data_IF_227455457285
#
_entry.id   IF_227455457285
#
_cell.length_a   1.000
_cell.length_b   1.000
_cell.length_c   1.000
_cell.angle_alpha   90.00
_cell.angle_beta   90.00
_cell.angle_gamma   90.00
#
_symmetry.space_group_name_H-M   'P 1'
#
loop_
_entity.id
_entity.type
_entity.pdbx_description
1 polymer ?
#
# COMPACT_ATOMS: atom_id res chain seq x y z
N UNK A 1 15.79 3.94 -26.24
CA UNK A 1 15.80 3.61 -25.21
C UNK A 1 14.60 4.52 -24.26
N UNK A 2 15.21 5.91 -23.97
CA UNK A 2 14.13 6.30 -23.31
C UNK A 2 12.71 7.15 -23.83
N UNK A 3 13.15 7.27 -25.17
CA UNK A 3 11.77 7.52 -25.66
C UNK A 3 10.19 6.80 -25.39
N UNK A 4 10.86 4.97 -26.18
CA UNK A 4 9.69 4.34 -25.70
C UNK A 4 8.81 4.14 -24.48
N UNK A 5 10.07 4.16 -23.36
CA UNK A 5 9.97 4.02 -21.80
C UNK A 5 8.84 5.53 -21.40
N UNK A 6 9.30 5.99 -22.06
CA UNK A 6 8.42 7.48 -21.98
C UNK A 6 6.92 7.42 -22.17
N UNK A 7 7.17 6.72 -23.73
CA UNK A 7 5.76 6.78 -24.16
C UNK A 7 5.03 6.17 -23.25
N UNK A 8 5.17 4.67 -23.11
CA UNK A 8 4.29 3.58 -21.94
C UNK A 8 4.63 4.42 -20.77
N UNK A 9 5.53 4.88 -20.13
CA UNK A 9 5.14 5.85 -18.84
C UNK A 9 4.01 6.26 -18.71
N UNK A 10 4.36 7.04 -20.21
CA UNK A 10 3.12 8.58 -19.89
C UNK A 10 1.41 8.10 -19.72
N UNK A 11 1.24 6.67 -19.62
CA UNK A 11 -0.07 6.22 -19.85
C UNK A 11 -0.19 5.81 -17.96
N UNK A 12 0.59 5.18 -17.47
CA UNK A 12 0.57 4.78 -16.63
C UNK A 12 1.31 5.70 -15.73
N UNK A 13 1.11 6.53 -14.89
CA UNK A 13 1.91 7.52 -13.54
C UNK A 13 2.36 7.50 -12.74
N UNK A 14 1.36 5.67 -12.08
CA UNK A 14 1.79 5.47 -10.73
C UNK A 14 3.01 4.10 -10.93
N UNK A 15 3.78 4.08 -10.00
CA UNK A 15 4.76 3.08 -9.70
C UNK A 15 4.54 2.19 -9.03
N UNK A 16 3.51 1.30 -9.72
CA UNK A 16 2.71 0.00 -8.61
C UNK A 16 3.51 -0.49 -7.75
N UNK A 17 5.23 -1.27 -8.68
CA UNK A 17 6.11 -2.26 -7.86
C UNK A 17 6.71 -1.14 -6.85
N UNK A 18 7.14 0.17 -6.75
CA UNK A 18 7.85 1.18 -5.57
C UNK A 18 6.80 1.59 -4.59
N UNK A 19 5.53 1.22 -4.86
CA UNK A 19 4.28 1.76 -3.91
C UNK A 19 3.69 0.79 -3.25
N UNK A 20 3.85 -0.42 -3.76
CA UNK A 20 3.84 -1.95 -2.75
C UNK A 20 5.46 -2.15 -1.78
N UNK A 21 6.07 -1.81 -2.23
CA UNK A 21 7.56 -1.57 -1.30
C UNK A 21 7.55 -1.01 -0.16
N UNK A 22 6.89 0.61 -1.05
CA UNK A 22 7.33 1.23 0.11
C UNK A 22 5.80 1.40 1.17
N UNK A 23 4.94 0.63 0.80
CA UNK A 23 3.48 0.51 1.82
C UNK A 23 3.98 -0.81 3.00
N UNK A 24 4.94 -1.65 2.30
CA UNK A 24 5.23 -2.85 2.78
C UNK A 24 6.28 -2.32 3.82
N UNK A 25 7.08 -1.60 3.65
CA UNK A 25 8.34 -1.02 4.54
C UNK A 25 7.62 -0.23 5.86
N UNK A 26 6.22 0.60 5.29
CA UNK A 26 6.02 1.82 6.16
C UNK A 26 4.87 0.51 7.44
N UNK A 27 4.70 -0.41 7.14
CA UNK A 27 3.50 -1.44 7.63
C UNK A 27 4.93 -2.32 8.82
N UNK A 28 6.27 -2.74 8.11
CA UNK A 28 6.86 -3.44 9.04
C UNK A 28 7.78 -2.63 9.80
N UNK A 29 7.43 -1.23 9.56
CA UNK A 29 8.19 -0.24 10.71
C UNK A 29 6.96 0.02 11.73
N UNK A 30 6.12 0.10 11.94
CA UNK A 30 5.07 0.20 12.48
C UNK A 30 4.88 -0.89 13.39
N UNK A 31 5.11 -0.05 15.31
CA UNK A 31 5.40 -1.65 15.70
C UNK A 31 3.76 -1.68 16.35
N UNK A 32 2.93 -0.48 16.18
CA UNK A 32 1.46 -0.95 16.65
C UNK A 32 1.04 -1.93 15.70
N UNK A 33 1.56 -2.48 14.59
CA UNK A 33 1.26 -3.23 13.66
C UNK A 33 1.25 -4.72 14.52
N UNK A 34 0.39 -5.42 14.81
CA UNK A 34 0.39 -6.48 15.34
C UNK A 34 1.28 -7.79 14.11
N UNK A 35 0.83 -7.84 13.34
CA UNK A 35 1.66 -9.01 12.37
C UNK A 35 1.59 -8.52 10.88
N UNK A 36 2.63 -7.91 10.65
CA UNK A 36 2.64 -6.99 9.85
C UNK A 36 2.70 -8.18 8.27
N UNK A 37 3.37 -9.30 8.73
CA UNK A 37 2.98 -10.73 7.61
C UNK A 37 2.02 -11.45 7.12
N UNK A 38 0.71 -11.11 7.78
CA UNK A 38 -0.56 -11.16 7.78
C UNK A 38 -1.30 -10.12 6.39
N UNK A 39 -0.41 -9.47 6.26
CA UNK A 39 -1.33 -8.17 5.25
C UNK A 39 -0.63 -8.55 3.71
N UNK A 40 -1.35 -8.56 3.08
CA UNK A 40 -1.07 -8.50 1.52
C UNK A 40 -1.22 -6.78 1.12
N UNK A 41 -0.19 -6.08 0.36
CA UNK A 41 -0.14 -5.21 -0.51
C UNK A 41 -0.30 -5.38 -1.88
N UNK A 42 -1.12 -5.02 -2.08
CA UNK A 42 -1.02 -4.93 -3.66
C UNK A 42 -0.89 -2.98 -4.21
N UNK A 43 -0.66 -3.08 -5.70
CA UNK A 43 -1.36 -1.84 -6.50
C UNK A 43 -1.53 -1.94 -7.81
N UNK A 44 -2.53 -2.08 -8.46
CA UNK A 44 -2.69 -1.47 -9.82
C UNK A 44 -2.85 -0.08 -10.36
N UNK A 45 -2.33 0.07 -11.12
CA UNK A 45 -2.56 1.59 -11.69
C UNK A 45 -2.48 2.36 -10.66
N UNK A 46 -2.11 2.64 -9.75
CA UNK A 46 -2.00 3.42 -8.45
C UNK A 46 -3.17 3.26 -7.22
N UNK A 47 -3.87 2.39 -7.74
CA UNK A 47 -4.78 1.73 -6.60
C UNK A 47 -4.26 0.79 -5.52
N UNK A 48 -4.37 1.31 -4.39
CA UNK A 48 -3.71 0.36 -3.52
C UNK A 48 -4.56 -0.65 -2.55
N UNK A 49 -4.60 -1.85 -2.82
CA UNK A 49 -5.13 -3.36 -1.87
C UNK A 49 -4.65 -3.55 -0.67
N UNK A 50 -5.01 -3.38 0.28
CA UNK A 50 -4.95 -3.85 1.55
C UNK A 50 -5.90 -4.87 1.85
N UNK A 51 -4.99 -6.12 2.28
CA UNK A 51 -5.54 -7.34 3.02
C UNK A 51 -5.77 -7.95 3.53
N UNK A 52 -5.88 -9.46 3.93
CA UNK A 52 -5.36 -9.75 5.11
C UNK A 52 -6.24 -9.74 6.28
N UNK A 53 -5.42 -10.67 7.25
CA UNK A 53 -6.26 -10.43 9.00
C UNK A 53 -5.21 -9.24 9.96
N UNK A 54 -6.54 -8.63 10.56
CA UNK A 54 -5.73 -7.71 11.53
C UNK A 54 -6.67 -8.13 12.78
N UNK A 55 -6.02 -8.09 14.42
CA UNK A 55 -6.22 -8.09 15.42
C UNK A 55 -7.29 -7.28 15.65
N UNK A 56 -7.62 -6.35 15.52
CA UNK A 56 -8.34 -5.34 16.33
C UNK A 56 -8.38 -4.09 14.81
N UNK A 57 -9.85 -3.97 15.18
CA UNK A 57 -10.52 -3.32 14.41
C UNK A 57 -9.77 -2.06 14.37
N UNK A 58 -8.90 -1.29 14.94
CA UNK A 58 -8.75 -0.13 14.80
C UNK A 58 -7.16 0.26 13.99
N UNK A 59 -6.90 -1.42 13.83
CA UNK A 59 -5.74 -1.70 12.88
C UNK A 59 -5.89 -1.11 11.80
N UNK A 60 -7.35 -1.50 11.02
CA UNK A 60 -7.63 -1.57 9.54
C UNK A 60 -7.32 0.10 9.24
N UNK A 61 -7.93 0.92 9.95
CA UNK A 61 -7.64 1.91 9.54
C UNK A 61 -6.06 3.14 9.90
N UNK A 62 -5.58 2.20 11.11
CA UNK A 62 -3.89 2.47 10.92
C UNK A 62 -3.28 1.74 9.98
N UNK A 63 -3.63 1.09 9.99
CA UNK A 63 -2.59 0.44 8.35
C UNK A 63 -2.95 1.29 7.04
N UNK A 64 -3.85 1.88 6.85
CA UNK A 64 -4.28 2.66 5.83
C UNK A 64 -3.58 3.83 6.15
N UNK A 65 -3.84 4.58 7.23
CA UNK A 65 -3.00 5.87 7.46
C UNK A 65 -1.83 5.46 7.57
N UNK A 66 -0.88 4.64 8.11
CA UNK A 66 0.70 4.44 7.97
C UNK A 66 1.11 4.61 6.57
N UNK A 67 0.68 4.03 5.46
CA UNK A 67 0.58 3.86 4.32
C UNK A 67 0.84 4.90 3.53
N UNK A 68 -0.36 5.83 3.78
CA UNK A 68 -1.01 6.99 3.00
C UNK A 68 0.18 7.64 2.99
N UNK A 69 0.53 8.17 4.83
CA UNK A 69 1.74 8.76 5.04
C UNK A 69 2.91 8.63 4.42
N UNK A 70 3.23 7.38 3.92
CA UNK A 70 4.61 6.95 4.22
C UNK A 70 4.63 7.42 2.45
N UNK A 71 3.53 6.99 1.97
CA UNK A 71 3.92 7.36 0.33
C UNK A 71 3.57 8.91 0.16
N UNK A 72 2.99 9.45 1.12
CA UNK A 72 3.30 10.44 0.77
C UNK A 72 4.53 11.77 1.36
N UNK A 73 4.93 10.70 2.26
CA UNK A 73 6.36 11.72 2.41
C UNK A 73 7.57 11.29 1.69
N UNK A 74 7.53 9.94 1.00
CA UNK A 74 7.86 9.30 -0.18
C UNK A 74 7.74 9.86 -1.40
N UNK A 75 7.04 11.20 -1.62
CA UNK A 75 6.84 11.65 -3.19
C UNK A 75 6.06 10.89 -4.48
N UNK A 76 5.44 9.48 -3.14
CA UNK A 76 4.93 8.76 -4.71
C UNK A 76 2.82 8.61 -4.72
N UNK A 77 3.16 8.90 -6.41
CA UNK A 77 1.31 9.10 -6.47
C UNK A 77 1.22 7.87 -6.45
N UNK A 78 -0.09 8.15 -5.77
CA UNK A 78 -1.57 6.75 -6.00
C UNK A 78 -3.00 7.55 -6.39
N UNK A 79 -3.76 6.65 -6.80
CA UNK A 79 -4.80 6.59 -7.00
C UNK A 79 -5.84 6.67 -5.81
N UNK A 80 -6.33 5.48 -5.15
CA UNK A 80 -6.85 5.10 -4.26
C UNK A 80 -6.54 3.78 -3.82
N UNK A 81 -7.30 3.86 -1.98
CA UNK A 81 -7.25 2.70 -1.23
C UNK A 81 -8.35 1.89 -1.37
N UNK A 82 -8.01 0.39 -1.57
CA UNK A 82 -9.64 -0.28 -1.45
C UNK A 82 -9.05 -0.95 0.01
N UNK A 83 -9.39 -0.85 1.21
CA UNK A 83 -9.46 -1.47 2.48
C UNK A 83 -10.48 -2.71 2.89
N UNK A 84 -9.26 -4.32 2.54
CA UNK A 84 -10.19 -5.23 2.51
C UNK A 84 -9.96 -6.06 4.17
N UNK A 85 -9.34 -5.20 4.77
CA UNK A 85 -8.61 -6.25 6.31
C UNK A 85 -9.43 -6.53 7.10
N UNK A 86 -9.37 -7.58 7.34
CA UNK A 86 -10.36 -8.39 8.05
C UNK A 86 -9.98 -8.78 9.42
N UNK A 87 -10.67 -9.09 10.68
CA UNK A 87 -10.51 -9.39 11.82
C UNK A 87 -10.52 -11.16 11.78
N UNK A 88 -10.08 -11.70 12.25
CA UNK A 88 -10.07 -13.22 12.39
C UNK A 88 -11.85 -13.79 12.66
N UNK A 89 -11.82 -14.90 11.87
CA UNK A 89 -13.00 -15.23 11.75
C UNK A 89 -13.44 -15.81 13.07
N UNK A 90 -14.81 -16.05 13.82
CA UNK A 90 -14.51 -16.75 14.98
C UNK A 90 -15.21 -18.46 14.60
#
# INVERSE_FOLDING_TARGET
MSFLANLFGAKNKYNDEQLVSQATKAVVADPLISDPTALVITSKKGVITLSGIVHKAQEKDRIEGVVRNSLKNAGLKHESFINELKLPHK
#
